data_IF_551695068342
#
_entry.id   IF_551695068342
#
_cell.length_a   1.000
_cell.length_b   1.000
_cell.length_c   1.000
_cell.angle_alpha   90.00
_cell.angle_beta   90.00
_cell.angle_gamma   90.00
#
_symmetry.space_group_name_H-M   'P 1'
#
loop_
_entity.id
_entity.type
_entity.pdbx_description
1 polymer ?
#
# COMPACT_ATOMS: atom_id res chain seq x y z
N UNK A 1 47.26 26.33 8.24
CA UNK A 1 46.53 24.92 8.70
C UNK A 1 45.37 24.74 8.65
N UNK A 2 44.85 24.75 6.69
CA UNK A 2 43.73 24.29 6.73
C UNK A 2 43.02 22.82 7.52
N UNK A 3 41.80 23.17 8.13
CA UNK A 3 41.38 21.95 8.19
C UNK A 3 40.27 21.30 7.15
N UNK A 4 40.60 20.35 6.74
CA UNK A 4 39.62 19.32 5.60
C UNK A 4 38.69 18.90 6.43
N UNK A 5 37.87 19.59 6.67
CA UNK A 5 36.31 19.01 6.83
C UNK A 5 35.78 18.20 5.87
N UNK A 6 35.73 16.90 6.25
CA UNK A 6 35.35 15.62 5.71
C UNK A 6 33.98 16.32 5.75
N UNK A 7 32.50 16.60 5.06
CA UNK A 7 31.40 16.45 4.59
C UNK A 7 31.19 15.19 4.35
N UNK A 8 30.74 13.73 5.21
CA UNK A 8 30.18 12.90 4.78
C UNK A 8 28.70 13.07 4.24
N UNK A 9 28.61 13.27 2.81
CA UNK A 9 27.36 13.50 2.11
C UNK A 9 27.19 11.57 2.34
N UNK A 10 26.26 11.24 3.44
CA UNK A 10 25.58 9.62 2.86
C UNK A 10 24.60 9.88 1.96
N UNK A 11 25.33 9.06 0.92
CA UNK A 11 24.75 8.92 -0.39
C UNK A 11 23.13 7.97 -0.24
N UNK A 12 22.48 8.90 -0.02
CA UNK A 12 21.67 7.86 -0.08
C UNK A 12 21.15 7.23 -1.76
N UNK A 13 20.97 5.89 -1.13
CA UNK A 13 20.59 5.17 -2.94
C UNK A 13 19.61 5.22 -3.25
N UNK A 14 19.13 5.84 -4.39
CA UNK A 14 18.54 6.32 -5.64
C UNK A 14 17.48 5.31 -5.39
N UNK A 15 16.16 5.43 -5.55
CA UNK A 15 14.86 5.17 -5.47
C UNK A 15 14.62 4.28 -6.49
N UNK A 16 14.16 2.62 -6.60
CA UNK A 16 14.28 2.21 -8.42
C UNK A 16 12.68 2.91 -8.71
N UNK A 17 12.47 2.71 -9.70
CA UNK A 17 10.90 3.04 -10.40
C UNK A 17 9.97 2.00 -10.10
N UNK A 18 10.63 0.64 -9.58
CA UNK A 18 9.49 -0.35 -9.18
C UNK A 18 9.99 -1.68 -8.77
N UNK A 19 9.35 -1.89 -7.50
CA UNK A 19 9.80 -3.24 -6.95
C UNK A 19 9.84 -4.49 -7.36
N UNK A 20 9.80 -5.71 -7.31
CA UNK A 20 9.99 -6.80 -7.17
C UNK A 20 9.65 -7.67 -5.70
N UNK A 21 8.59 -7.79 -5.56
CA UNK A 21 8.00 -8.53 -4.64
C UNK A 21 8.06 -9.87 -4.57
N UNK A 22 8.84 -11.10 -3.90
CA UNK A 22 9.24 -12.33 -3.61
C UNK A 22 8.77 -12.68 -2.64
N UNK A 23 7.38 -13.86 -2.68
CA UNK A 23 7.40 -15.35 -1.48
C UNK A 23 8.16 -15.94 -1.56
N UNK A 24 8.90 -16.85 -1.35
CA UNK A 24 8.97 -18.11 -1.17
C UNK A 24 8.50 -19.26 0.01
N UNK A 25 8.00 -19.65 -0.23
CA UNK A 25 6.96 -20.92 0.75
C UNK A 25 6.43 -19.75 2.20
N UNK A 26 6.24 -18.53 1.73
CA UNK A 26 5.98 -17.43 3.06
C UNK A 26 4.29 -17.82 3.50
N UNK A 27 4.50 -17.38 4.46
CA UNK A 27 3.12 -17.24 5.14
C UNK A 27 3.34 -16.98 6.58
N UNK A 28 2.05 -16.91 7.17
CA UNK A 28 2.03 -16.47 8.29
C UNK A 28 1.08 -17.02 9.01
N UNK A 29 1.12 -17.20 10.55
CA UNK A 29 -0.04 -18.15 11.69
C UNK A 29 0.45 -17.19 12.80
N UNK A 30 -0.93 -16.53 13.12
CA UNK A 30 -1.04 -15.37 14.06
C UNK A 30 -0.52 -16.51 15.40
N UNK A 31 -0.37 -15.66 16.36
CA UNK A 31 0.34 -15.97 18.20
C UNK A 31 -1.44 -17.09 18.70
N UNK A 32 -2.21 -16.19 17.81
CA UNK A 32 -3.25 -17.68 18.49
C UNK A 32 -3.62 -18.73 17.73
N UNK A 33 -2.77 -18.96 17.07
CA UNK A 33 -2.46 -20.09 16.22
C UNK A 33 -3.41 -20.20 15.05
N UNK A 34 -4.45 -19.33 14.61
CA UNK A 34 -4.68 -18.43 12.97
C UNK A 34 -4.05 -18.61 12.13
N UNK A 35 -4.48 -18.84 11.27
CA UNK A 35 -3.56 -19.40 9.86
C UNK A 35 -3.94 -18.14 9.32
N UNK A 36 -2.87 -17.03 8.92
CA UNK A 36 -2.91 -15.56 8.03
C UNK A 36 -3.11 -15.77 6.47
N UNK A 37 -2.35 -16.34 6.60
CA UNK A 37 -1.43 -16.98 5.04
C UNK A 37 -1.04 -18.44 5.28
N UNK A 38 -1.29 -19.26 4.06
CA UNK A 38 -0.68 -20.01 3.79
C UNK A 38 0.86 -20.05 3.29
N UNK A 39 1.73 -21.14 3.09
CA UNK A 39 3.09 -20.77 2.45
C UNK A 39 2.38 -20.86 0.90
N UNK A 40 2.96 -19.52 0.50
CA UNK A 40 2.93 -19.36 -0.31
C UNK A 40 3.70 -18.95 -1.44
N UNK A 41 3.78 -19.39 -2.81
CA UNK A 41 4.96 -19.13 -3.64
C UNK A 41 4.49 -17.83 -4.73
N UNK A 42 5.39 -16.63 -4.71
CA UNK A 42 4.60 -15.47 -5.26
C UNK A 42 5.41 -14.43 -5.32
N UNK A 43 5.59 -13.97 -7.35
CA UNK A 43 6.41 -13.18 -7.25
C UNK A 43 5.87 -11.75 -7.98
N UNK A 44 5.57 -10.53 -7.16
CA UNK A 44 4.84 -9.43 -7.94
C UNK A 44 5.79 -8.43 -8.52
N UNK A 45 6.08 -8.16 -9.70
CA UNK A 45 6.67 -7.33 -10.39
C UNK A 45 6.05 -6.23 -11.17
N UNK A 46 4.66 -6.41 -11.68
CA UNK A 46 3.72 -5.60 -11.78
C UNK A 46 3.47 -3.95 -11.71
N UNK A 47 2.75 -3.32 -12.75
CA UNK A 47 2.82 -1.95 -11.98
C UNK A 47 1.20 -1.74 -11.01
N UNK A 48 0.52 -2.28 -11.50
CA UNK A 48 -0.52 -2.20 -11.05
C UNK A 48 -1.71 -4.33 -10.36
N UNK A 49 -1.47 -3.84 -9.46
CA UNK A 49 -1.86 -5.71 -8.95
C UNK A 49 -2.96 -5.60 -7.78
N UNK A 50 -4.14 -5.69 -8.20
CA UNK A 50 -5.09 -5.87 -7.01
C UNK A 50 -5.11 -7.50 -6.79
N UNK A 51 -5.43 -7.58 -5.67
CA UNK A 51 -5.60 -8.68 -4.40
C UNK A 51 -7.63 -8.57 -3.85
N UNK A 52 -7.79 -9.58 -4.60
CA UNK A 52 -9.77 -9.83 -3.80
C UNK A 52 -9.71 -11.30 -3.49
N UNK A 53 -10.55 -11.54 -2.58
CA UNK A 53 -11.02 -12.12 -1.76
C UNK A 53 -12.01 -12.03 -0.38
N UNK A 54 -13.30 -13.22 -0.19
CA UNK A 54 -13.62 -12.89 0.80
C UNK A 54 -13.17 -12.34 2.41
N UNK A 55 -14.33 -11.76 2.86
CA UNK A 55 -13.51 -11.67 4.38
C UNK A 55 -12.59 -12.75 5.07
N UNK A 56 -11.52 -12.36 5.84
CA UNK A 56 -10.68 -13.66 6.30
C UNK A 56 -10.27 -13.94 5.92
N UNK A 57 -10.38 -14.05 4.00
CA UNK A 57 -9.43 -14.58 2.95
C UNK A 57 -7.66 -14.64 3.37
N UNK A 58 -7.52 -14.06 3.79
CA UNK A 58 -6.13 -13.57 3.92
C UNK A 58 -5.45 -12.32 3.07
N UNK A 59 -5.89 -11.43 2.84
CA UNK A 59 -5.73 -10.34 1.93
C UNK A 59 -4.56 -9.24 2.97
N UNK A 60 -5.14 -9.15 4.00
CA UNK A 60 -4.52 -8.02 4.87
C UNK A 60 -3.15 -8.70 5.31
N UNK A 61 -3.04 -10.03 5.19
CA UNK A 61 -2.27 -10.98 5.52
C UNK A 61 -1.12 -10.49 4.48
N UNK A 62 -1.38 -10.52 3.74
CA UNK A 62 -0.12 -11.32 2.20
C UNK A 62 0.07 -9.86 2.28
N UNK A 63 -0.63 -8.20 2.09
CA UNK A 63 -0.55 -7.26 2.17
C UNK A 63 0.53 -6.83 3.09
N UNK A 64 0.40 -7.50 4.24
CA UNK A 64 1.51 -6.62 5.41
C UNK A 64 2.78 -7.68 5.31
N UNK A 65 2.41 -8.64 4.68
CA UNK A 65 4.18 -9.15 4.41
C UNK A 65 4.70 -8.49 2.92
N UNK A 66 4.00 -7.92 2.33
CA UNK A 66 4.45 -7.29 1.40
C UNK A 66 5.36 -6.03 1.85
N UNK A 67 4.59 -5.36 2.40
CA UNK A 67 4.96 -4.04 3.08
C UNK A 67 5.73 -3.57 3.93
N UNK A 68 5.89 -5.40 5.00
CA UNK A 68 7.10 -5.42 5.94
C UNK A 68 6.28 -4.95 7.09
N UNK A 69 4.89 -4.69 7.45
CA UNK A 69 4.42 -4.62 8.82
C UNK A 69 4.02 -5.79 9.44
N UNK A 70 3.80 -6.96 8.78
CA UNK A 70 3.90 -8.37 9.30
C UNK A 70 4.86 -9.18 8.63
N UNK A 71 5.63 -9.48 9.71
CA UNK A 71 7.01 -11.30 9.24
C UNK A 71 6.28 -12.01 9.12
N UNK A 72 6.85 -12.84 7.69
CA UNK A 72 6.93 -14.30 7.19
C UNK A 72 7.72 -14.77 8.56
N UNK A 73 6.50 -15.72 9.38
CA UNK A 73 7.15 -16.86 10.23
C UNK A 73 7.14 -18.32 9.70
N UNK A 74 6.83 -18.58 8.44
CA UNK A 74 6.89 -19.65 7.37
C UNK A 74 7.85 -19.11 5.91
N UNK A 75 9.11 -19.73 5.48
CA UNK A 75 9.36 -19.41 4.43
C UNK A 75 10.19 -18.17 4.64
N UNK A 76 10.32 -17.12 3.21
CA UNK A 76 11.02 -15.83 2.98
C UNK A 76 10.14 -15.09 2.34
N UNK A 77 10.07 -13.57 2.32
CA UNK A 77 9.82 -12.09 2.10
C UNK A 77 11.08 -12.05 1.05
N UNK A 78 11.62 -11.04 0.07
CA UNK A 78 12.23 -10.18 -0.37
C UNK A 78 11.51 -9.28 -1.08
N UNK A 79 12.06 -7.85 -1.01
CA UNK A 79 11.81 -7.03 -2.04
C UNK A 79 12.91 -6.93 -2.38
N UNK A 80 13.14 -6.70 -3.52
CA UNK A 80 14.18 -5.84 -4.43
C UNK A 80 13.78 -4.96 -5.54
N UNK A 81 14.76 -4.45 -5.64
CA UNK A 81 14.86 -3.21 -6.50
C UNK A 81 16.05 -2.46 -6.86
N UNK A 82 16.02 -2.24 -7.95
CA UNK A 82 17.69 -2.00 -8.62
C UNK A 82 18.60 -2.95 -8.26
N UNK A 83 19.74 -2.64 -7.54
CA UNK A 83 20.77 -3.56 -6.98
C UNK A 83 20.47 -3.82 -5.55
N UNK A 84 19.53 -3.68 -4.80
CA UNK A 84 19.22 -3.71 -3.89
C UNK A 84 18.38 -5.25 -3.38
N UNK A 85 18.44 -5.84 -2.17
CA UNK A 85 17.79 -6.72 -1.84
C UNK A 85 17.27 -7.35 -0.79
N UNK A 86 15.94 -7.06 -0.35
CA UNK A 86 16.25 -6.56 1.20
C UNK A 86 15.16 -7.64 1.97
N UNK A 87 15.08 -8.00 2.98
CA UNK A 87 14.29 -8.72 3.77
C UNK A 87 13.29 -8.21 5.12
N UNK A 88 12.32 -8.19 4.74
CA UNK A 88 10.97 -7.70 6.11
C UNK A 88 11.72 -8.14 7.51
N UNK A 89 12.25 -9.22 7.43
CA UNK A 89 12.29 -9.90 9.24
C UNK A 89 13.86 -9.49 9.38
N UNK A 90 14.75 -8.76 8.67
CA UNK A 90 15.99 -7.69 9.30
C UNK A 90 15.44 -6.50 9.32
N UNK A 91 15.96 -5.91 10.65
CA UNK A 91 15.89 -4.60 11.19
C UNK A 91 15.93 -3.30 10.03
N UNK A 92 17.39 -3.58 9.78
CA UNK A 92 17.83 -2.87 8.75
C UNK A 92 17.16 -2.93 7.10
N UNK A 93 16.97 -3.73 7.08
CA UNK A 93 16.03 -3.58 5.47
C UNK A 93 14.73 -3.46 5.76
N UNK A 94 14.12 -3.15 6.90
CA UNK A 94 12.52 -3.14 7.21
C UNK A 94 12.84 -1.95 7.20
N UNK A 95 13.88 -0.46 7.83
CA UNK A 95 13.83 0.71 7.42
C UNK A 95 14.25 0.96 6.13
N UNK A 96 14.87 0.79 5.14
CA UNK A 96 14.74 0.37 4.02
C UNK A 96 13.89 0.52 3.14
N UNK A 97 12.77 -1.03 3.27
CA UNK A 97 11.50 -1.05 2.56
C UNK A 97 10.42 -0.14 3.05
N UNK A 98 10.48 0.77 4.76
CA UNK A 98 9.53 2.03 4.79
C UNK A 98 10.21 3.20 3.86
N UNK A 99 11.44 3.09 3.78
CA UNK A 99 11.19 4.48 2.78
C UNK A 99 11.48 4.17 1.02
N UNK A 100 10.86 2.94 0.46
CA UNK A 100 10.36 2.55 -0.80
C UNK A 100 8.99 2.36 -0.84
N UNK A 101 8.46 1.61 0.40
CA UNK A 101 6.74 0.85 0.37
C UNK A 101 5.82 2.21 0.97
N UNK A 102 5.05 2.81 0.07
CA UNK A 102 4.25 3.56 1.36
C UNK A 102 2.72 2.62 1.91
N UNK A 103 2.17 2.78 2.75
CA UNK A 103 0.60 1.90 3.53
C UNK A 103 -0.26 2.75 3.65
N UNK A 104 -1.20 2.31 2.66
CA UNK A 104 -2.50 2.82 3.16
C UNK A 104 -3.22 1.87 3.49
N UNK A 105 -3.99 1.89 4.59
CA UNK A 105 -4.88 1.14 5.18
C UNK A 105 -6.45 1.87 5.72
N UNK A 106 -7.63 1.30 4.78
CA UNK A 106 -8.44 1.86 4.30
C UNK A 106 -8.18 3.68 5.43
N UNK A 107 -9.39 4.00 6.11
CA UNK A 107 -9.40 5.60 6.04
C UNK A 107 -8.15 6.31 7.45
N UNK A 108 -7.30 4.33 7.55
CA UNK A 108 -6.71 4.98 8.31
C UNK A 108 -5.02 6.20 8.42
N UNK A 109 -5.42 6.83 9.11
CA UNK A 109 -4.21 7.97 9.37
C UNK A 109 -3.27 7.62 10.35
N UNK A 110 -1.92 8.14 10.77
CA UNK A 110 -1.05 7.85 11.41
C UNK A 110 -1.73 8.65 12.57
N UNK A 111 -1.63 7.85 14.11
CA UNK A 111 -2.11 8.51 15.26
C UNK A 111 -1.39 10.36 15.57
N UNK A 112 -0.46 9.98 14.73
CA UNK A 112 0.23 11.38 14.90
C UNK A 112 0.07 12.52 14.44
N UNK A 113 -1.17 12.42 13.21
CA UNK A 113 -1.75 13.28 12.40
C UNK A 113 -2.69 13.78 13.44
N UNK A 114 -3.48 13.24 14.05
CA UNK A 114 -4.00 13.62 15.37
C UNK A 114 -3.80 14.38 16.09
N UNK A 115 -2.67 14.68 16.46
CA UNK A 115 -1.93 15.43 17.07
C UNK A 115 -1.49 16.90 16.89
N UNK A 116 -1.42 16.70 15.19
CA UNK A 116 -0.72 17.85 14.79
C UNK A 116 -1.76 19.30 14.97
N UNK A 117 -1.20 20.36 14.58
CA UNK A 117 -2.32 21.29 14.64
C UNK A 117 -2.86 21.45 13.44
N UNK A 118 -2.48 20.91 12.32
CA UNK A 118 -3.45 20.63 10.77
C UNK A 118 -2.39 19.69 10.53
N UNK A 119 -3.04 19.29 9.13
CA UNK A 119 -2.98 18.29 8.24
C UNK A 119 -1.64 18.33 7.40
N UNK A 120 -1.46 20.01 6.88
CA UNK A 120 -0.09 20.29 6.34
C UNK A 120 1.08 19.95 7.38
N UNK A 121 1.23 20.34 8.33
CA UNK A 121 1.85 20.25 9.61
C UNK A 121 2.19 18.21 9.19
N UNK A 122 1.00 18.25 9.61
CA UNK A 122 1.18 16.51 10.14
C UNK A 122 1.79 15.89 9.20
N UNK A 123 1.78 16.11 7.49
CA UNK A 123 2.47 15.79 6.33
C UNK A 123 3.33 16.38 5.94
N UNK A 124 4.27 17.20 6.73
CA UNK A 124 5.65 17.90 7.02
C UNK A 124 6.29 17.46 7.86
N UNK A 125 5.41 16.71 9.28
CA UNK A 125 6.45 15.90 10.45
C UNK A 125 6.71 14.62 9.65
N UNK A 126 5.77 13.77 8.87
CA UNK A 126 5.93 12.48 8.59
C UNK A 126 7.35 12.47 6.85
N UNK A 127 7.21 13.38 6.77
CA UNK A 127 7.92 14.13 5.12
C UNK A 127 9.63 14.03 5.98
N UNK A 128 9.57 14.83 7.10
CA UNK A 128 10.84 15.12 7.76
C UNK A 128 11.38 13.78 8.79
N UNK A 129 10.70 12.46 9.02
CA UNK A 129 10.80 11.28 9.35
C UNK A 129 11.43 10.54 8.51
N UNK A 130 11.48 10.60 7.32
CA UNK A 130 11.68 10.33 5.89
C UNK A 130 13.22 11.53 4.74
N UNK A 131 13.23 12.26 6.32
CA UNK A 131 14.80 12.87 5.66
C UNK A 131 14.45 13.65 4.42
N UNK A 132 13.06 14.63 3.99
CA UNK A 132 13.09 15.05 2.84
C UNK A 132 13.79 16.48 3.49
N UNK A 133 14.33 17.28 2.66
CA UNK A 133 14.88 18.57 3.37
C UNK A 133 13.82 19.69 3.24
N UNK A 134 14.39 20.57 4.15
CA UNK A 134 12.90 21.66 4.90
C UNK A 134 12.55 22.26 3.53
N UNK A 135 13.46 22.83 2.47
CA UNK A 135 13.23 23.43 1.58
C UNK A 135 12.55 22.74 0.30
N UNK A 136 12.42 21.66 0.15
CA UNK A 136 11.30 20.86 -0.56
C UNK A 136 9.93 20.48 -0.08
N UNK A 137 9.80 20.48 1.73
CA UNK A 137 8.65 19.61 2.09
C UNK A 137 7.30 20.77 1.76
N UNK A 138 7.67 22.14 1.80
CA UNK A 138 6.74 23.14 1.34
C UNK A 138 5.97 23.03 -0.13
N UNK A 139 6.55 22.81 -1.04
CA UNK A 139 6.36 22.46 -2.60
C UNK A 139 5.76 20.55 -2.70
N UNK A 140 6.23 19.88 -1.92
CA UNK A 140 6.06 18.85 -2.34
C UNK A 140 4.42 18.59 -1.14
N UNK A 141 4.03 19.47 -0.39
CA UNK A 141 3.08 19.46 0.39
C UNK A 141 1.55 19.66 -0.57
N UNK A 142 1.97 20.58 -1.07
CA UNK A 142 1.15 22.16 -1.96
C UNK A 142 0.82 21.02 -3.19
N UNK A 143 1.96 20.31 -3.98
CA UNK A 143 1.34 19.40 -5.20
C UNK A 143 0.86 17.85 -4.88
N UNK A 144 1.23 17.44 -3.46
CA UNK A 144 0.58 16.30 -3.29
C UNK A 144 -1.21 17.06 -3.02
N UNK A 145 -1.40 18.10 -1.95
CA UNK A 145 -2.70 18.16 -1.83
C UNK A 145 -2.94 18.84 -2.42
N UNK A 146 -3.01 19.45 -4.01
CA UNK A 146 -3.56 19.74 -5.45
C UNK A 146 -4.11 18.56 -5.71
N UNK A 147 -3.08 17.16 -6.02
CA UNK A 147 -3.40 16.03 -6.36
C UNK A 147 -4.49 15.32 -5.91
N UNK A 148 -4.86 16.11 -4.46
CA UNK A 148 -5.43 14.70 -3.27
C UNK A 148 -6.86 15.47 -3.00
N UNK A 149 -6.69 16.94 -3.98
CA UNK A 149 -7.66 17.63 -3.93
C UNK A 149 -7.84 17.85 -2.18
N UNK A 150 -7.03 18.09 -1.24
CA UNK A 150 -6.79 18.30 0.23
C UNK A 150 -6.87 20.05 0.03
N UNK A 151 -6.22 20.66 -0.43
CA UNK A 151 -5.63 22.13 -1.13
C UNK A 151 -6.42 23.02 -0.19
N UNK A 152 -7.73 23.12 -0.38
CA UNK A 152 -8.68 23.43 0.98
C UNK A 152 -8.55 23.62 2.14
N UNK A 153 -8.56 21.98 2.57
CA UNK A 153 -8.41 21.59 3.69
C UNK A 153 -7.38 21.19 4.87
N UNK A 154 -6.05 22.10 3.67
CA UNK A 154 -5.11 22.16 4.46
C UNK A 154 -4.43 22.47 5.82
N UNK A 155 -5.43 23.54 5.87
CA UNK A 155 -5.17 24.21 7.62
C UNK A 155 -6.40 23.31 8.59
N UNK A 156 -7.04 22.65 8.09
CA UNK A 156 -8.16 21.91 9.15
C UNK A 156 -7.36 20.37 10.20
N UNK A 157 -8.08 20.19 11.44
CA UNK A 157 -6.95 19.29 12.00
C UNK A 157 -7.56 17.74 11.72
N UNK A 158 -7.15 16.61 11.29
CA UNK A 158 -7.21 15.29 10.63
C UNK A 158 -8.74 14.95 11.22
N UNK A 159 -9.18 15.14 12.35
CA UNK A 159 -10.30 14.81 13.20
C UNK A 159 -11.69 15.23 12.13
N UNK A 160 -11.30 17.02 12.09
CA UNK A 160 -12.30 17.69 11.24
C UNK A 160 -12.45 17.14 9.71
N UNK A 161 -11.75 16.42 9.09
CA UNK A 161 -12.15 15.98 7.26
C UNK A 161 -13.55 14.75 7.48
N UNK A 162 -13.98 14.56 6.59
CA UNK A 162 -15.25 14.08 6.12
C UNK A 162 -14.30 12.58 6.09
N UNK A 163 -14.94 11.74 5.43
CA UNK A 163 -14.77 10.02 5.46
C UNK A 163 -14.00 10.16 4.02
N UNK A 164 -14.25 10.71 2.98
CA UNK A 164 -13.52 11.03 1.95
C UNK A 164 -12.10 11.23 1.99
N UNK A 165 -11.95 12.37 2.17
CA UNK A 165 -11.03 13.01 2.94
C UNK A 165 -10.29 12.66 3.84
N UNK A 166 -10.38 11.94 4.49
CA UNK A 166 -9.45 10.69 5.25
C UNK A 166 -8.81 9.98 4.80
N UNK A 167 -9.88 9.18 3.67
CA UNK A 167 -9.44 8.23 2.59
C UNK A 167 -8.15 8.89 1.59
N UNK A 168 -8.21 10.02 1.21
CA UNK A 168 -7.46 10.89 0.25
C UNK A 168 -5.97 11.45 1.11
N UNK A 169 -6.09 11.25 2.66
CA UNK A 169 -5.03 11.79 3.14
C UNK A 169 -4.10 10.86 3.60
N UNK A 170 -4.67 9.83 3.80
CA UNK A 170 -3.98 8.28 4.32
C UNK A 170 -2.99 7.87 2.99
N UNK A 171 -3.69 7.93 1.63
CA UNK A 171 -2.66 7.47 0.81
C UNK A 171 -2.09 8.75 0.51
N UNK A 172 -2.05 10.07 0.67
CA UNK A 172 -1.37 11.31 0.20
C UNK A 172 -0.06 11.34 1.46
N UNK A 173 -0.68 10.79 2.59
CA UNK A 173 0.52 10.36 3.41
C UNK A 173 1.69 9.40 2.87
N UNK A 174 0.89 8.48 2.90
CA UNK A 174 1.93 7.16 2.41
C UNK A 174 2.21 7.32 0.91
N UNK A 175 2.23 8.70 0.00
CA UNK A 175 3.10 8.96 -1.25
C UNK A 175 3.69 9.85 -0.55
N UNK A 176 4.02 10.77 -0.05
CA UNK A 176 4.09 11.89 0.69
C UNK A 176 5.70 12.03 0.14
N UNK A 177 6.84 10.70 0.76
CA UNK A 177 7.84 10.62 0.71
C UNK A 177 8.19 10.09 -0.74
N UNK A 178 7.62 10.23 -1.67
CA UNK A 178 7.94 9.65 -3.01
C UNK A 178 8.29 8.02 -2.96
N UNK A 179 7.39 7.26 -2.58
CA UNK A 179 8.22 5.94 -2.41
C UNK A 179 8.13 5.41 -3.42
N UNK A 180 9.08 4.05 -4.03
CA UNK A 180 9.04 3.49 -5.39
C UNK A 180 6.89 2.77 -5.35
N UNK A 181 6.72 1.98 -4.43
CA UNK A 181 5.26 1.43 -4.42
C UNK A 181 4.70 2.03 -3.31
N UNK A 182 3.18 1.55 -3.59
CA UNK A 182 2.25 1.91 -2.83
C UNK A 182 1.68 0.48 -2.20
N UNK A 183 1.42 -0.05 -1.21
CA UNK A 183 0.68 -1.35 -0.74
C UNK A 183 -0.69 -1.11 0.34
N UNK A 184 -1.99 -0.88 -0.26
CA UNK A 184 -3.27 -0.14 0.03
C UNK A 184 -4.30 -1.29 0.55
N UNK A 185 -4.72 -1.51 1.71
CA UNK A 185 -5.81 -2.35 2.15
C UNK A 185 -6.92 -1.25 2.14
N UNK A 186 -7.70 -2.20 1.49
CA UNK A 186 -8.95 -1.76 1.13
C UNK A 186 -9.51 0.25 1.17
N UNK A 187 -8.67 0.89 0.18
CA UNK A 187 -8.93 2.18 0.21
C UNK A 187 -9.36 2.97 0.30
N UNK A 188 -10.63 2.45 -0.43
CA UNK A 188 -12.13 3.17 -0.36
C UNK A 188 -13.27 2.62 0.09
N UNK A 189 -13.13 1.75 1.33
CA UNK A 189 -13.70 1.21 1.97
C UNK A 189 -14.87 1.84 2.74
N UNK A 190 -16.48 1.47 2.52
CA UNK A 190 -17.51 2.47 3.36
C UNK A 190 -17.61 4.03 2.45
N UNK A 191 -17.08 4.44 1.44
CA UNK A 191 -17.52 5.40 0.63
C UNK A 191 -18.29 4.81 -0.57
N UNK A 192 -19.00 5.94 -0.97
CA UNK A 192 -20.32 5.66 -2.00
C UNK A 192 -19.60 5.56 -3.15
N UNK A 193 -20.20 5.39 -4.53
CA UNK A 193 -19.94 4.82 -5.76
C UNK A 193 -18.74 6.55 -5.98
N UNK A 194 -18.91 7.53 -5.77
CA UNK A 194 -18.38 8.80 -5.92
C UNK A 194 -17.27 9.11 -5.35
N UNK A 195 -17.74 8.77 -3.77
CA UNK A 195 -15.66 8.74 -3.28
C UNK A 195 -14.98 7.66 -3.71
N UNK A 196 -15.58 6.74 -3.91
CA UNK A 196 -15.06 5.36 -4.75
C UNK A 196 -14.33 5.78 -5.92
N UNK A 197 -14.49 6.50 -6.84
CA UNK A 197 -14.11 6.88 -7.59
C UNK A 197 -13.03 7.78 -7.27
N UNK A 198 -13.51 8.84 -6.86
CA UNK A 198 -12.19 10.01 -6.46
C UNK A 198 -11.33 9.09 -5.69
N UNK A 199 -11.17 8.74 -4.76
CA UNK A 199 -10.16 7.87 -4.22
C UNK A 199 -9.33 6.58 -5.30
N UNK A 200 -10.03 5.77 -6.02
CA UNK A 200 -9.44 4.98 -7.11
C UNK A 200 -8.59 5.93 -7.86
N UNK A 201 -9.40 7.08 -8.63
CA UNK A 201 -8.78 8.09 -9.62
C UNK A 201 -7.14 8.67 -9.05
N UNK A 202 -7.26 9.16 -7.98
CA UNK A 202 -6.69 9.71 -7.19
C UNK A 202 -5.01 8.65 -6.72
N UNK A 203 -5.58 7.56 -6.58
CA UNK A 203 -4.39 6.41 -6.28
C UNK A 203 -3.99 5.92 -7.40
N UNK A 204 -4.85 5.98 -8.41
CA UNK A 204 -4.20 5.56 -9.75
C UNK A 204 -3.71 5.94 -11.40
N UNK A 205 -4.14 7.51 -10.97
CA UNK A 205 -3.30 9.02 -11.30
C UNK A 205 -1.99 9.15 -10.99
N UNK A 206 -1.54 8.74 -9.62
CA UNK A 206 -0.28 8.80 -9.56
C UNK A 206 1.09 7.52 -9.95
N UNK A 207 1.95 8.37 -10.57
CA UNK A 207 2.61 7.11 -11.46
C UNK A 207 3.40 6.51 -10.37
N UNK A 208 3.30 5.50 -9.97
CA UNK A 208 3.45 4.82 -8.69
C UNK A 208 3.28 2.76 -9.23
N UNK A 209 3.68 1.89 -8.56
CA UNK A 209 3.51 0.59 -8.66
C UNK A 209 2.81 0.39 -7.09
N UNK A 210 1.25 0.00 -7.41
CA UNK A 210 0.32 0.22 -6.72
C UNK A 210 0.17 -1.39 -6.72
N UNK A 211 -0.26 -1.92 -4.99
CA UNK A 211 -0.31 -3.27 -5.39
C UNK A 211 -1.30 -2.85 -3.68
N UNK A 212 -2.58 -3.41 -4.13
CA UNK A 212 -4.15 -3.12 -3.34
C UNK A 212 -5.42 -4.18 -2.82
N UNK A 213 -5.77 -4.32 -1.98
CA UNK A 213 -6.74 -4.95 -1.98
C UNK A 213 -8.27 -4.37 -2.03
N UNK A 214 -9.26 -4.92 -2.53
CA UNK A 214 -10.17 -4.70 -3.06
C UNK A 214 -11.58 -5.38 -2.42
N UNK A 215 -12.14 -5.10 -2.35
CA UNK A 215 -14.22 -5.87 -2.64
C UNK A 215 -14.93 -5.31 -3.76
N UNK A 216 -14.32 -4.58 -4.47
CA UNK A 216 -14.94 -3.51 -5.97
C UNK A 216 -14.63 -4.69 -7.28
N UNK A 217 -15.05 -5.28 -7.38
CA UNK A 217 -14.86 -6.07 -9.00
C UNK A 217 -14.82 -5.22 -10.16
N UNK A 218 -15.71 -4.25 -9.74
CA UNK A 218 -16.07 -2.92 -10.78
C UNK A 218 -14.85 -2.09 -11.11
N UNK A 219 -14.52 -1.75 -10.14
CA UNK A 219 -12.92 -1.26 -10.21
C UNK A 219 -12.11 -1.89 -10.93
N UNK A 220 -11.85 -2.93 -10.42
CA UNK A 220 -10.91 -3.63 -11.78
C UNK A 220 -11.17 -3.94 -12.85
N UNK A 221 -12.52 -4.17 -12.85
CA UNK A 221 -13.05 -3.56 -14.77
C UNK A 221 -12.87 -2.77 -15.81
N UNK A 222 -12.22 -1.79 -14.89
CA UNK A 222 -12.62 -0.35 -15.32
C UNK A 222 -11.44 -0.62 -16.34
N UNK A 223 -10.94 -0.23 -17.51
CA UNK A 223 -9.49 -0.01 -18.33
C UNK A 223 -8.96 0.99 -17.86
N UNK A 224 -9.22 2.44 -17.43
CA UNK A 224 -9.09 3.48 -16.97
C UNK A 224 -7.59 3.08 -15.93
N UNK A 225 -8.25 2.43 -15.03
CA UNK A 225 -7.13 1.99 -13.87
C UNK A 225 -5.99 1.02 -14.19
N UNK A 226 -5.77 0.39 -15.72
CA UNK A 226 -4.95 -0.60 -16.19
C UNK A 226 -4.40 -1.39 -15.23
N UNK A 227 -5.44 -2.40 -14.83
CA UNK A 227 -4.83 -2.99 -13.85
C UNK A 227 -3.94 -4.57 -14.18
N UNK A 228 -3.06 -4.74 -13.82
CA UNK A 228 -2.45 -5.60 -14.86
C UNK A 228 -2.27 -7.29 -14.59
N UNK A 229 -2.77 -7.60 -12.78
CA UNK A 229 -2.76 -8.64 -12.78
C UNK A 229 -3.98 -8.77 -11.20
N UNK A 230 -4.69 -9.54 -10.71
CA UNK A 230 -5.10 -10.20 -10.00
C UNK A 230 -5.15 -11.42 -9.59
N UNK A 231 -5.01 -11.50 -7.95
CA UNK A 231 -4.48 -12.33 -6.92
C UNK A 231 -6.17 -12.67 -6.34
N UNK A 232 -6.65 -14.36 -6.28
CA UNK A 232 -7.86 -14.24 -5.84
C UNK A 232 -7.36 -15.11 -4.22
N UNK A 233 -7.96 -14.57 -3.25
CA UNK A 233 -7.16 -15.04 -1.97
C UNK A 233 -8.62 -15.99 -1.76
N UNK A 234 -8.70 -17.43 -1.30
CA UNK A 234 -9.67 -18.02 -0.23
C UNK A 234 -8.66 -19.20 0.85
N UNK A 235 -9.47 -18.98 1.79
CA UNK A 235 -9.31 -19.87 2.60
C UNK A 235 -7.87 -20.01 3.50
N UNK A 236 -6.91 -18.70 3.26
CA UNK A 236 -5.80 -18.52 3.17
C UNK A 236 -4.16 -18.61 2.00
N UNK A 237 -4.85 -18.57 0.85
CA UNK A 237 -4.49 -19.34 -0.02
C UNK A 237 -4.82 -18.39 -1.38
N UNK A 238 -3.71 -18.21 -1.78
CA UNK A 238 -4.33 -17.58 -3.55
C UNK A 238 -4.47 -19.09 -4.57
N UNK A 239 -5.53 -18.56 -4.63
CA UNK A 239 -6.72 -20.02 -5.54
C UNK A 239 -6.71 -19.57 -7.14
N UNK A 240 -6.23 -18.21 -7.37
CA UNK A 240 -6.10 -18.06 -8.46
C UNK A 240 -5.41 -16.42 -9.23
N UNK A 241 -4.30 -16.38 -10.01
CA UNK A 241 -3.32 -15.16 -10.30
C UNK A 241 -3.50 -15.71 -11.67
N UNK A 242 -4.42 -14.10 -11.77
CA UNK A 242 -4.77 -14.02 -13.45
C UNK A 242 -5.16 -12.51 -14.07
N UNK A 243 -4.94 -12.45 -15.31
CA UNK A 243 -5.56 -11.05 -15.86
C UNK A 243 -7.03 -11.00 -15.29
N UNK A 244 -7.28 -9.59 -15.34
CA UNK A 244 -8.51 -8.68 -14.63
C UNK A 244 -9.33 -9.42 -14.55
N UNK A 245 -10.07 -9.88 -16.25
CA UNK A 245 -11.00 -10.38 -16.75
C UNK A 245 -11.15 -11.81 -16.12
N UNK A 246 -10.40 -12.66 -16.41
CA UNK A 246 -10.46 -14.50 -16.06
C UNK A 246 -10.62 -14.08 -14.22
N UNK A 247 -9.51 -13.70 -13.72
CA UNK A 247 -9.78 -13.51 -12.37
C UNK A 247 -10.80 -13.19 -11.51
N UNK A 248 -11.77 -12.11 -12.41
CA UNK A 248 -12.88 -11.40 -11.56
C UNK A 248 -14.07 -12.49 -12.21
N UNK A 249 -14.24 -13.12 -13.13
CA UNK A 249 -15.32 -14.23 -13.48
C UNK A 249 -14.82 -15.37 -12.43
N UNK A 250 -13.48 -16.05 -12.35
CA UNK A 250 -13.13 -16.89 -11.44
C UNK A 250 -13.71 -16.65 -9.96
N UNK A 251 -13.44 -15.26 -9.80
CA UNK A 251 -13.98 -14.73 -7.84
C UNK A 251 -15.65 -14.74 -7.93
N UNK A 252 -16.36 -14.44 -8.85
CA UNK A 252 -17.57 -14.63 -8.73
C UNK A 252 -18.24 -16.18 -9.38
N UNK A 253 -17.60 -16.95 -9.45
CA UNK A 253 -18.09 -18.24 -9.62
C UNK A 253 -17.55 -19.27 -8.25
N UNK A 254 -16.54 -18.30 -7.66
CA UNK A 254 -16.13 -18.84 -6.20
C UNK A 254 -17.63 -18.82 -4.73
N UNK A 255 -17.82 -17.19 -5.47
CA UNK A 255 -19.12 -16.37 -4.50
C UNK A 255 -20.42 -17.64 -4.24
N UNK A 256 -20.39 -17.69 -5.64
CA UNK A 256 -22.03 -18.37 -6.33
C UNK A 256 -21.54 -19.94 -5.66
N UNK A 257 -20.61 -20.30 -5.99
CA UNK A 257 -20.18 -21.67 -5.72
C UNK A 257 -20.44 -22.11 -3.64
N UNK A 258 -20.05 -21.20 -2.84
CA UNK A 258 -19.76 -20.65 -1.69
C UNK A 258 -21.15 -20.95 -1.15
N UNK A 259 -21.84 -19.82 -1.93
CA UNK A 259 -23.39 -19.54 -1.50
C UNK A 259 -24.11 -20.76 -1.35
N UNK A 260 -24.18 -21.16 -2.48
CA UNK A 260 -24.87 -22.91 -3.10
C UNK A 260 -24.73 -23.79 -1.49
N UNK A 261 -23.58 -23.95 -1.78
CA UNK A 261 -22.82 -25.03 -0.41
C UNK A 261 -23.47 -24.55 1.36
N UNK A 262 -23.55 -23.25 1.41
CA UNK A 262 -23.99 -22.69 2.55
C UNK A 262 -25.99 -22.79 2.45
N UNK A 263 -26.26 -23.30 2.00
CA UNK A 263 -27.71 -23.01 1.72
C UNK A 263 -27.82 -24.78 2.21
N UNK A 264 -27.31 -25.36 2.14
CA UNK A 264 -27.77 -27.32 1.92
C UNK A 264 -27.11 -27.47 4.05
#
# INVERSE_FOLDING_TARGET
>A
MGGMGFFFQSKELPRPASLTFTLKEAGHTYDDGHVGLAPTMLTISEQRVAVIGLNGAGKSTLLGLLDGSLKANIGTVTVSGGSEQLNPAVKKDLKRIDDLVGKARREEIPNSFYRAANISEAVSEALKKHKVPESERHARIGNLFAHFNLAQVSKAKASELDSEKRHLLAIAAALSFEPSAIVADEPSKGLDEIGTAHVAKALFSYNKQVIFATHDTDMIRRPEYAIDRVLVLDEHAVVCDDAPAAAVAFYEDLIRRKYEASKR
#
